data_IF_326131672490
#
_entry.id   IF_326131672490
#
_cell.length_a   1.000
_cell.length_b   1.000
_cell.length_c   1.000
_cell.angle_alpha   90.00
_cell.angle_beta   90.00
_cell.angle_gamma   90.00
#
_symmetry.space_group_name_H-M   'P 1'
#
loop_
_entity.id
_entity.type
_entity.pdbx_description
1 polymer ?
#
# COMPACT_ATOMS: atom_id res chain seq x y z
N UNK A 1 12.59 -16.72 -2.55
CA UNK A 1 12.13 -15.48 -3.16
C UNK A 1 12.25 -14.28 -1.66
N UNK A 2 11.49 -14.65 -0.57
CA UNK A 2 11.18 -13.42 0.58
C UNK A 2 11.82 -12.88 1.32
N UNK A 3 13.79 -13.25 1.18
CA UNK A 3 14.80 -12.55 1.91
C UNK A 3 15.18 -11.30 0.86
N UNK A 4 15.31 -11.38 -0.75
CA UNK A 4 15.07 -9.93 -1.11
C UNK A 4 15.23 -9.16 -1.45
N UNK A 5 13.54 -9.54 -1.50
CA UNK A 5 11.80 -8.25 -1.37
C UNK A 5 11.61 -7.81 -0.08
N UNK A 6 12.03 -8.25 0.95
CA UNK A 6 11.87 -7.65 2.21
C UNK A 6 12.31 -6.49 2.55
N UNK A 7 13.50 -6.09 1.79
CA UNK A 7 13.80 -4.79 2.41
C UNK A 7 13.27 -4.12 1.13
N UNK A 8 12.98 -3.94 0.24
CA UNK A 8 12.05 -2.96 -0.23
C UNK A 8 10.70 -2.75 -0.09
N UNK A 9 9.82 -3.85 0.88
CA UNK A 9 8.61 -4.05 1.40
C UNK A 9 8.70 -3.46 2.54
N UNK A 10 9.80 -3.46 3.44
CA UNK A 10 9.96 -2.48 4.14
C UNK A 10 10.18 -0.53 4.02
N UNK A 11 11.24 -0.71 2.56
CA UNK A 11 11.34 1.11 2.49
C UNK A 11 10.04 1.67 1.81
N UNK A 12 9.24 1.29 1.55
CA UNK A 12 7.63 1.75 1.13
C UNK A 12 6.66 1.67 2.05
N UNK A 13 7.00 1.10 3.64
CA UNK A 13 6.46 1.65 4.14
C UNK A 13 4.89 0.97 4.96
N UNK A 14 4.63 -0.40 4.09
CA UNK A 14 4.23 -1.55 4.53
C UNK A 14 4.56 -1.85 5.81
N UNK A 15 3.58 -1.79 6.63
CA UNK A 15 3.15 -2.49 8.39
C UNK A 15 2.65 -3.64 8.06
N UNK A 16 1.30 -3.74 7.15
CA UNK A 16 0.95 -5.50 7.47
C UNK A 16 1.75 -6.28 6.78
N UNK A 17 1.70 -7.48 7.24
CA UNK A 17 2.52 -8.68 5.96
C UNK A 17 1.48 -8.89 5.15
N UNK A 18 0.37 -8.71 5.14
CA UNK A 18 -0.57 -9.62 3.70
C UNK A 18 -0.51 -8.38 2.70
N UNK A 19 -0.48 -6.88 3.41
CA UNK A 19 -0.02 -5.79 1.99
C UNK A 19 1.15 -6.88 1.05
N UNK A 20 2.29 -6.91 2.17
CA UNK A 20 3.87 -6.68 1.52
C UNK A 20 3.63 -8.10 0.78
N UNK A 21 2.99 -9.57 1.22
CA UNK A 21 2.84 -10.56 0.61
C UNK A 21 2.18 -10.56 -1.15
N UNK A 22 1.43 -9.30 -1.02
CA UNK A 22 0.59 -9.58 -2.29
C UNK A 22 1.53 -8.43 -3.05
N UNK A 23 2.06 -7.55 -2.81
CA UNK A 23 2.79 -6.69 -3.16
C UNK A 23 3.98 -7.14 -3.91
N UNK A 24 4.57 -8.46 -3.46
CA UNK A 24 6.16 -9.07 -3.81
C UNK A 24 5.43 -9.99 -4.60
N UNK A 25 4.18 -10.96 -4.63
CA UNK A 25 3.22 -11.29 -5.63
C UNK A 25 3.29 -10.74 -7.43
N UNK A 26 2.61 -8.89 -6.93
CA UNK A 26 2.34 -8.49 -8.16
C UNK A 26 4.04 -7.86 -8.84
N UNK A 27 4.85 -7.43 -8.04
CA UNK A 27 6.22 -7.39 -8.68
C UNK A 27 6.75 -9.09 -9.18
N UNK A 28 7.06 -9.81 -8.91
CA UNK A 28 7.17 -11.00 -9.41
C UNK A 28 6.63 -11.62 -10.60
N UNK A 29 5.13 -11.10 -10.88
CA UNK A 29 4.22 -11.24 -11.91
C UNK A 29 4.64 -10.23 -12.95
N UNK A 30 5.21 -9.36 -12.49
CA UNK A 30 5.58 -7.87 -13.37
C UNK A 30 7.03 -8.00 -13.66
N UNK A 31 7.77 -8.58 -13.21
CA UNK A 31 9.43 -8.98 -14.21
C UNK A 31 9.23 -10.42 -14.72
N UNK A 32 8.29 -10.84 -13.86
CA UNK A 32 8.41 -11.98 -14.95
C UNK A 32 7.55 -12.31 -16.35
N UNK A 33 6.86 -11.21 -16.50
CA UNK A 33 6.21 -10.58 -17.93
C UNK A 33 6.85 -9.99 -18.68
N UNK A 34 7.60 -9.18 -17.69
CA UNK A 34 9.17 -7.78 -18.51
C UNK A 34 9.98 -8.93 -19.20
N UNK A 35 10.61 -10.40 -18.70
CA UNK A 35 11.11 -10.98 -18.94
C UNK A 35 10.94 -12.10 -20.41
N UNK A 36 10.01 -12.73 -19.84
CA UNK A 36 9.18 -13.62 -20.83
C UNK A 36 8.43 -13.16 -21.88
N UNK A 37 7.93 -11.97 -22.20
CA UNK A 37 7.43 -10.86 -23.11
C UNK A 37 8.00 -10.87 -24.10
N UNK A 38 9.34 -10.01 -23.85
CA UNK A 38 10.59 -10.14 -25.12
C UNK A 38 10.68 -10.95 -25.74
N UNK A 39 10.84 -12.59 -25.08
CA UNK A 39 11.11 -13.87 -25.37
C UNK A 39 10.34 -14.25 -25.95
N UNK A 40 8.72 -14.49 -25.98
CA UNK A 40 7.59 -14.61 -26.71
C UNK A 40 7.72 -13.85 -27.59
N UNK A 41 7.94 -12.62 -27.80
CA UNK A 41 7.83 -12.11 -29.01
C UNK A 41 8.67 -12.60 -29.84
N UNK A 42 9.94 -12.26 -29.32
CA UNK A 42 11.21 -13.23 -30.22
C UNK A 42 11.05 -14.73 -30.73
N UNK A 43 9.99 -15.31 -29.58
CA UNK A 43 10.09 -16.30 -30.51
C UNK A 43 8.62 -16.71 -31.46
N UNK A 44 8.04 -15.86 -31.44
CA UNK A 44 6.89 -15.45 -32.20
C UNK A 44 7.40 -15.20 -33.69
N UNK A 45 8.68 -14.23 -33.61
CA UNK A 45 9.34 -13.74 -34.68
C UNK A 45 10.16 -14.47 -35.57
N UNK A 46 9.98 -15.69 -35.25
CA UNK A 46 10.45 -17.12 -35.80
C UNK A 46 9.52 -18.13 -36.58
N UNK A 47 8.38 -17.52 -36.36
CA UNK A 47 7.14 -18.49 -36.80
C UNK A 47 6.78 -17.28 -37.49
N UNK A 48 5.91 -18.24 -38.81
CA UNK A 48 5.10 -17.46 -39.55
C UNK A 48 3.73 -16.37 -38.77
N UNK A 49 3.76 -16.17 -37.67
CA UNK A 49 2.89 -15.80 -36.51
C UNK A 49 3.19 -14.30 -36.41
N UNK A 50 4.32 -14.14 -37.00
CA UNK A 50 4.86 -12.31 -36.90
C UNK A 50 3.95 -11.67 -37.12
N UNK A 51 3.80 -10.72 -36.11
CA UNK A 51 3.13 -9.68 -36.16
C UNK A 51 1.14 -10.15 -36.25
N UNK A 52 1.08 -11.09 -35.70
CA UNK A 52 -0.26 -11.28 -35.91
C UNK A 52 -0.91 -11.99 -37.21
N UNK A 53 -0.11 -12.19 -38.33
CA UNK A 53 -0.68 -12.48 -39.39
C UNK A 53 -1.46 -13.89 -39.16
N UNK A 54 -2.31 -13.45 -39.66
CA UNK A 54 -3.61 -14.72 -39.69
C UNK A 54 -3.73 -15.35 -40.70
N UNK A 55 -2.60 -15.19 -42.01
CA UNK A 55 -2.36 -16.59 -42.98
C UNK A 55 -1.37 -17.55 -42.23
N UNK A 56 -0.75 -16.90 -41.82
CA UNK A 56 0.50 -17.54 -40.77
C UNK A 56 -0.01 -18.78 -40.03
N UNK A 57 -1.06 -18.41 -39.28
CA UNK A 57 -1.74 -18.86 -38.25
C UNK A 57 -1.90 -20.53 -38.62
N UNK A 58 -2.55 -20.60 -40.04
CA UNK A 58 -3.13 -21.88 -40.92
C UNK A 58 -2.03 -22.19 -41.51
N UNK A 59 -0.95 -21.48 -41.74
CA UNK A 59 -0.22 -21.96 -42.50
C UNK A 59 0.57 -23.30 -42.07
N UNK A 60 0.69 -24.74 -42.18
CA UNK A 60 1.34 -25.89 -42.43
C UNK A 60 0.19 -26.80 -41.52
N UNK A 61 -1.15 -26.58 -41.66
CA UNK A 61 -2.23 -27.55 -40.74
C UNK A 61 -2.39 -28.38 -41.25
N UNK A 62 -1.80 -29.73 -40.07
CA UNK A 62 -1.61 -29.74 -39.01
C UNK A 62 -0.43 -29.67 -38.53
N UNK A 63 -0.18 -28.46 -37.32
CA UNK A 63 1.36 -28.14 -37.08
C UNK A 63 1.36 -29.53 -36.23
N UNK A 64 1.72 -30.29 -36.31
CA UNK A 64 2.26 -32.13 -35.56
C UNK A 64 3.79 -31.39 -35.30
N UNK A 65 4.59 -31.32 -35.89
CA UNK A 65 6.39 -31.23 -35.60
C UNK A 65 6.44 -29.30 -35.29
N UNK A 66 6.98 -29.34 -34.00
CA UNK A 66 7.67 -27.69 -33.59
C UNK A 66 9.07 -28.06 -32.93
N UNK A 67 9.84 -27.19 -33.33
CA UNK A 67 11.31 -26.70 -32.90
C UNK A 67 11.09 -27.43 -31.09
N UNK A 68 12.34 -27.37 -30.78
CA UNK A 68 12.07 -27.76 -29.09
C UNK A 68 11.74 -26.89 -28.39
N UNK A 69 12.58 -25.70 -28.73
CA UNK A 69 12.02 -24.09 -28.14
C UNK A 69 10.76 -23.64 -27.99
N UNK A 70 10.29 -24.02 -29.30
CA UNK A 70 8.75 -23.79 -28.97
C UNK A 70 8.16 -24.77 -28.26
N UNK A 71 8.27 -25.82 -28.34
CA UNK A 71 7.50 -26.75 -27.70
C UNK A 71 7.93 -26.52 -25.81
N UNK A 72 9.04 -25.88 -25.74
CA UNK A 72 9.97 -25.67 -24.10
C UNK A 72 8.44 -24.48 -23.81
N UNK A 73 8.74 -23.65 -24.60
CA UNK A 73 8.14 -21.81 -23.90
C UNK A 73 6.78 -22.42 -24.15
N UNK A 74 6.01 -22.92 -25.24
CA UNK A 74 4.80 -23.12 -24.92
C UNK A 74 4.39 -24.02 -23.81
N UNK A 75 4.71 -24.94 -23.49
CA UNK A 75 4.63 -25.59 -21.98
C UNK A 75 5.10 -24.87 -20.74
N UNK A 76 6.13 -24.69 -20.66
CA UNK A 76 6.94 -23.62 -19.78
C UNK A 76 5.73 -22.59 -19.12
N UNK A 77 5.04 -21.78 -20.70
CA UNK A 77 4.23 -20.87 -20.14
C UNK A 77 2.67 -21.44 -19.63
N UNK A 78 2.08 -22.98 -20.57
CA UNK A 78 0.99 -23.00 -20.27
C UNK A 78 1.34 -23.62 -18.48
N UNK A 79 2.51 -24.05 -18.40
CA UNK A 79 2.42 -24.72 -16.47
C UNK A 79 2.36 -23.58 -15.71
N UNK A 80 2.99 -22.06 -16.15
CA UNK A 80 2.98 -21.12 -15.15
C UNK A 80 1.65 -20.44 -15.17
N UNK A 81 0.92 -20.36 -16.29
CA UNK A 81 -0.81 -20.00 -16.37
C UNK A 81 -1.28 -20.74 -15.55
N UNK A 82 -1.21 -21.66 -15.47
CA UNK A 82 -2.08 -23.11 -14.75
C UNK A 82 -1.78 -22.99 -13.30
N UNK A 83 -0.64 -22.73 -12.88
CA UNK A 83 0.05 -22.36 -11.63
C UNK A 83 -0.90 -21.33 -10.76
N UNK A 84 -0.74 -20.36 -11.78
CA UNK A 84 -1.56 -19.06 -11.38
C UNK A 84 -2.62 -19.15 -11.46
N UNK A 85 -3.49 -19.49 -12.44
CA UNK A 85 -4.76 -19.79 -11.87
C UNK A 85 -5.44 -20.60 -11.16
N UNK A 86 -4.61 -21.56 -10.65
CA UNK A 86 -4.85 -22.51 -9.54
C UNK A 86 -5.13 -21.43 -8.12
N UNK A 87 -3.55 -20.98 -7.99
CA UNK A 87 -3.49 -19.69 -6.90
C UNK A 87 -4.19 -18.88 -6.71
N UNK A 88 -4.95 -18.42 -7.79
CA UNK A 88 -6.02 -17.18 -7.77
C UNK A 88 -7.41 -17.97 -7.39
N UNK A 89 -7.55 -19.32 -7.75
CA UNK A 89 -8.89 -19.93 -7.35
C UNK A 89 -9.05 -20.29 -6.21
N UNK A 90 -7.59 -20.63 -5.56
CA UNK A 90 -7.75 -21.33 -4.29
C UNK A 90 -7.89 -19.93 -3.05
N UNK A 91 -8.07 -19.04 -3.85
CA UNK A 91 -9.43 -17.49 -3.10
C UNK A 91 -8.22 -17.14 -1.92
N UNK A 92 -6.91 -17.34 -2.05
CA UNK A 92 -6.05 -16.51 -0.79
C UNK A 92 -6.46 -14.81 -0.95
N UNK A 93 -7.08 -14.15 -1.47
CA UNK A 93 -7.90 -13.53 -1.16
C UNK A 93 -9.18 -12.72 -1.18
N UNK A 94 -9.43 -11.97 0.07
CA UNK A 94 -10.91 -11.11 -0.10
C UNK A 94 -11.10 -10.43 -1.39
N UNK A 95 -12.58 -10.91 -1.65
CA UNK A 95 -12.78 -10.49 -3.04
C UNK A 95 -13.05 -9.25 -3.31
N UNK A 96 -12.25 -8.46 -4.04
CA UNK A 96 -12.33 -7.57 -4.50
C UNK A 96 -13.73 -7.38 -6.22
N UNK A 97 -14.04 -5.94 -6.61
CA UNK A 97 -14.43 -5.84 -7.59
C UNK A 97 -14.47 -6.53 -8.99
N UNK A 98 -12.52 -6.59 -8.87
CA UNK A 98 -11.83 -6.76 -10.16
C UNK A 98 -11.66 -8.24 -9.98
N UNK A 99 -12.00 -9.02 -9.12
CA UNK A 99 -11.38 -9.96 -8.51
C UNK A 99 -11.78 -11.27 -9.91
N UNK A 100 -13.18 -10.90 -10.05
CA UNK A 100 -13.80 -11.82 -11.09
C UNK A 100 -13.29 -11.58 -12.30
N UNK A 101 -13.01 -10.46 -12.66
CA UNK A 101 -12.83 -10.24 -14.61
C UNK A 101 -10.92 -10.65 -14.31
N UNK A 102 -10.65 -10.91 -13.70
CA UNK A 102 -8.85 -11.73 -13.57
C UNK A 102 -9.13 -13.28 -13.63
N UNK A 103 -9.71 -13.55 -12.57
CA UNK A 103 -10.54 -15.16 -12.78
C UNK A 103 -11.30 -15.71 -14.09
N UNK A 104 -12.18 -14.88 -14.90
CA UNK A 104 -12.79 -15.02 -15.83
C UNK A 104 -11.60 -15.03 -17.21
N UNK A 105 -10.67 -13.98 -17.12
CA UNK A 105 -9.71 -13.73 -17.90
C UNK A 105 -8.31 -15.46 -17.58
N UNK A 106 -8.23 -15.85 -16.53
CA UNK A 106 -7.34 -16.83 -16.44
C UNK A 106 -7.88 -18.00 -16.98
N UNK A 107 -9.78 -18.67 -16.97
CA UNK A 107 -9.99 -19.64 -17.38
C UNK A 107 -10.56 -19.16 -18.51
N UNK A 108 -10.68 -18.24 -19.28
CA UNK A 108 -10.56 -18.29 -20.90
C UNK A 108 -9.34 -18.16 -21.67
N UNK A 109 -7.92 -18.15 -20.74
CA UNK A 109 -6.92 -18.16 -21.69
C UNK A 109 -6.54 -19.62 -21.57
N UNK A 110 -6.83 -20.22 -20.10
CA UNK A 110 -6.47 -22.04 -19.90
C UNK A 110 -8.09 -22.87 -20.65
N UNK A 111 -8.93 -22.13 -21.35
CA UNK A 111 -9.67 -22.76 -22.21
C UNK A 111 -9.11 -22.92 -23.85
N UNK A 112 -8.92 -21.05 -24.22
CA UNK A 112 -8.03 -21.23 -25.37
C UNK A 112 -6.29 -22.17 -25.46
N UNK A 113 -5.94 -22.17 -24.55
CA UNK A 113 -4.81 -23.13 -24.52
C UNK A 113 -4.76 -24.62 -24.95
N UNK A 114 -5.95 -24.98 -23.72
CA UNK A 114 -6.38 -25.80 -24.05
C UNK A 114 -6.97 -26.77 -25.29
N UNK A 115 -7.85 -25.88 -25.60
CA UNK A 115 -8.60 -26.01 -27.08
C UNK A 115 -7.56 -25.86 -28.56
N UNK A 116 -6.42 -25.42 -28.37
CA UNK A 116 -5.64 -24.45 -29.47
C UNK A 116 -4.32 -26.32 -29.43
N UNK A 117 -4.28 -26.55 -28.05
CA UNK A 117 -3.43 -27.97 -27.81
C UNK A 117 -3.91 -29.14 -28.40
N UNK A 118 -5.14 -29.12 -28.27
CA UNK A 118 -5.79 -30.31 -28.68
C UNK A 118 -6.27 -30.59 -30.24
N UNK A 119 -6.26 -29.28 -30.60
CA UNK A 119 -6.84 -28.92 -32.29
C UNK A 119 -5.37 -29.19 -33.15
N UNK A 120 -4.62 -28.59 -32.63
CA UNK A 120 -2.71 -28.31 -32.97
C UNK A 120 -2.63 -27.28 -33.70
N UNK A 121 -3.20 -26.48 -32.89
CA UNK A 121 -3.69 -24.81 -33.81
C UNK A 121 -2.98 -23.85 -32.54
N UNK A 122 -1.46 -24.73 -32.46
CA UNK A 122 -0.44 -24.29 -31.33
C UNK A 122 0.17 -23.02 -31.78
N UNK A 123 0.15 -22.29 -33.33
CA UNK A 123 0.36 -21.02 -33.17
C UNK A 123 -0.67 -20.15 -33.13
N UNK A 124 -1.66 -20.44 -33.08
CA UNK A 124 -2.95 -19.37 -32.27
C UNK A 124 -2.64 -19.42 -31.12
N UNK A 125 -2.36 -19.94 -30.39
CA UNK A 125 -1.95 -20.48 -28.76
C UNK A 125 -1.00 -19.39 -28.44
N UNK A 126 0.37 -19.61 -29.34
CA UNK A 126 1.37 -18.45 -28.75
C UNK A 126 0.68 -17.01 -29.42
N UNK A 127 0.05 -16.35 -29.83
CA UNK A 127 -0.50 -15.43 -30.85
C UNK A 127 -1.12 -14.67 -29.17
N UNK A 128 -1.96 -15.68 -28.65
CA UNK A 128 -2.82 -16.02 -27.13
C UNK A 128 -2.13 -15.66 -26.08
N UNK A 129 -1.11 -16.67 -26.07
CA UNK A 129 0.08 -15.92 -25.27
C UNK A 129 0.76 -14.67 -25.01
N UNK A 130 0.98 -14.01 -25.99
CA UNK A 130 1.75 -12.80 -26.07
C UNK A 130 0.67 -11.55 -25.73
N UNK A 131 -0.88 -11.67 -25.93
CA UNK A 131 -1.48 -10.79 -25.96
C UNK A 131 -1.79 -10.59 -24.49
N UNK A 132 -1.71 -11.66 -23.79
CA UNK A 132 -2.59 -11.99 -23.09
C UNK A 132 -1.20 -11.79 -21.70
N UNK A 133 0.40 -12.20 -21.96
CA UNK A 133 1.28 -11.45 -21.09
C UNK A 133 1.32 -10.22 -21.12
N UNK A 134 0.55 -9.52 -22.10
CA UNK A 134 0.81 -7.78 -22.93
C UNK A 134 0.10 -7.34 -21.45
N UNK A 135 -1.55 -7.85 -21.61
CA UNK A 135 -2.47 -7.59 -20.80
C UNK A 135 -1.72 -7.19 -19.59
N UNK A 136 -1.46 -8.58 -18.75
CA UNK A 136 -1.46 -9.15 -17.61
C UNK A 136 -0.31 -8.12 -17.06
N UNK A 137 0.69 -7.63 -17.95
CA UNK A 137 1.59 -6.72 -17.62
C UNK A 137 1.41 -5.24 -17.23
N UNK A 138 0.02 -5.01 -18.42
CA UNK A 138 -0.06 -3.34 -18.32
C UNK A 138 -1.14 -3.38 -16.44
N UNK A 139 -1.53 -4.64 -16.30
CA UNK A 139 -2.53 -4.76 -15.16
C UNK A 139 -1.33 -4.74 -14.06
N UNK A 140 -0.35 -5.46 -13.69
CA UNK A 140 0.01 -5.67 -12.76
C UNK A 140 1.12 -4.05 -12.51
N UNK A 141 1.21 -3.59 -13.44
CA UNK A 141 1.94 -2.52 -13.32
C UNK A 141 1.66 -1.00 -13.04
N UNK A 142 -0.10 -0.61 -13.65
CA UNK A 142 -0.83 -0.21 -12.63
C UNK A 142 -1.39 -0.43 -11.32
N UNK A 143 -1.22 -1.74 -11.39
CA UNK A 143 -1.92 -1.96 -9.56
C UNK A 143 -0.48 -1.29 -8.50
N UNK A 144 0.64 -1.65 -8.81
CA UNK A 144 1.75 -0.98 -8.28
C UNK A 144 1.98 0.17 -8.30
N UNK A 145 1.63 0.66 -9.57
CA UNK A 145 1.70 2.35 -8.83
C UNK A 145 0.69 3.02 -8.44
N UNK A 146 -0.70 2.56 -8.57
CA UNK A 146 -1.80 3.16 -8.01
C UNK A 146 -1.57 2.57 -6.13
N UNK A 147 -0.76 2.07 -6.17
CA UNK A 147 -0.56 1.54 -4.30
C UNK A 147 0.37 2.01 -3.81
N UNK A 148 1.44 2.64 -4.05
CA UNK A 148 2.54 3.50 -4.21
C UNK A 148 1.95 4.62 -3.80
N UNK A 149 1.13 5.56 -5.03
CA UNK A 149 0.51 6.50 -4.64
C UNK A 149 -0.59 6.56 -3.05
N UNK A 150 -1.07 5.18 -2.99
CA UNK A 150 -2.53 5.67 -1.84
C UNK A 150 -1.29 5.45 -0.62
N UNK A 151 0.03 4.45 -0.63
CA UNK A 151 0.85 4.39 0.77
C UNK A 151 1.28 6.09 1.38
N UNK A 152 1.92 6.60 -0.20
CA UNK A 152 2.12 7.89 0.33
C UNK A 152 0.99 8.82 1.15
N UNK A 153 0.23 8.99 0.63
CA UNK A 153 -0.90 9.58 1.15
C UNK A 153 -1.52 9.13 2.29
N UNK A 154 -1.84 7.88 2.98
CA UNK A 154 -1.51 7.31 4.18
C UNK A 154 -0.50 7.61 4.68
N UNK A 155 0.98 8.08 4.77
CA UNK A 155 1.37 7.92 5.23
C UNK A 155 1.75 9.50 6.05
N UNK A 156 1.42 10.07 4.53
CA UNK A 156 1.06 11.71 5.02
C UNK A 156 0.18 12.26 5.69
N UNK A 157 -1.25 11.61 5.99
CA UNK A 157 -2.16 12.04 6.80
C UNK A 157 -1.72 11.31 8.30
N UNK A 158 -1.13 10.10 8.04
CA UNK A 158 -1.01 9.59 9.81
C UNK A 158 0.44 10.59 10.37
N UNK A 159 1.04 11.50 9.45
CA UNK A 159 2.04 12.16 10.39
C UNK A 159 1.84 13.44 10.57
N UNK A 160 0.62 14.22 9.72
CA UNK A 160 -0.42 15.05 9.66
C UNK A 160 -0.91 14.89 10.89
N UNK A 161 -1.25 14.25 11.67
CA UNK A 161 -2.16 13.54 12.70
C UNK A 161 -1.47 13.50 13.70
N UNK A 162 -0.29 13.11 14.01
CA UNK A 162 0.49 13.09 14.74
C UNK A 162 0.86 13.91 15.78
N UNK A 163 1.77 14.95 14.28
CA UNK A 163 1.90 16.07 14.61
C UNK A 163 0.64 17.03 15.02
N UNK A 164 -0.39 17.45 14.61
CA UNK A 164 -1.63 17.55 15.38
C UNK A 164 -2.05 17.57 16.42
N UNK A 165 -1.50 16.28 16.99
CA UNK A 165 -2.14 15.42 18.52
C UNK A 165 -0.67 15.83 19.42
N UNK A 166 0.57 16.33 19.26
CA UNK A 166 1.57 16.33 19.80
C UNK A 166 1.11 18.19 19.61
N UNK A 167 0.70 18.94 18.82
CA UNK A 167 0.85 20.55 18.81
C UNK A 167 -0.64 20.54 20.39
N UNK A 168 -1.61 19.34 20.30
CA UNK A 168 -2.78 19.38 21.17
C UNK A 168 -2.24 19.09 22.55
N UNK A 169 -1.30 18.28 22.73
CA UNK A 169 -0.73 17.68 24.28
C UNK A 169 0.54 19.23 24.60
N UNK A 170 0.87 19.86 23.38
CA UNK A 170 2.20 20.82 24.03
C UNK A 170 1.05 22.00 24.41
N UNK A 171 0.08 22.60 23.84
CA UNK A 171 -1.06 24.09 24.36
C UNK A 171 -1.87 23.33 25.53
N UNK A 172 -2.08 21.91 26.13
CA UNK A 172 -2.88 21.59 27.13
C UNK A 172 -2.17 21.67 28.02
N UNK A 173 -0.76 21.53 28.06
CA UNK A 173 1.03 21.67 28.60
C UNK A 173 0.57 23.19 29.22
N UNK A 174 0.62 23.90 27.95
CA UNK A 174 0.96 25.36 28.30
C UNK A 174 -0.12 25.88 29.11
N UNK A 175 -1.48 25.68 28.43
CA UNK A 175 -2.13 26.16 29.18
C UNK A 175 -2.63 25.62 30.92
N UNK A 176 -1.82 24.19 31.55
CA UNK A 176 -2.13 24.19 32.64
C UNK A 176 -1.12 24.77 33.80
N UNK A 177 0.04 25.16 32.86
CA UNK A 177 1.21 26.05 33.59
C UNK A 177 0.82 27.40 33.71
N UNK A 178 -0.11 27.85 32.85
CA UNK A 178 -0.33 29.58 32.55
C UNK A 178 -1.48 29.51 34.11
N UNK A 179 -2.55 28.70 33.81
CA UNK A 179 -3.25 28.90 35.12
C UNK A 179 -2.67 28.23 36.41
N UNK A 180 -1.80 27.70 36.29
CA UNK A 180 -0.95 27.43 37.88
C UNK A 180 0.05 28.29 38.26
N UNK A 181 0.39 29.16 37.28
CA UNK A 181 1.39 30.79 37.43
C UNK A 181 0.18 31.63 37.77
N UNK A 182 -1.12 31.67 37.59
CA UNK A 182 -2.08 32.46 37.65
C UNK A 182 -2.66 32.59 38.85
N UNK A 183 -2.80 31.03 39.53
CA UNK A 183 -3.17 30.77 41.01
C UNK A 183 -2.12 31.06 41.69
N UNK A 184 -1.09 31.05 41.50
CA UNK A 184 -0.03 31.13 42.55
C UNK A 184 0.28 32.68 42.70
N UNK A 185 0.40 33.13 41.64
CA UNK A 185 0.15 34.73 41.37
C UNK A 185 -1.01 35.08 42.49
N UNK A 186 -2.32 35.10 42.36
CA UNK A 186 -3.83 35.11 42.77
C UNK A 186 -4.04 34.85 44.54
N UNK A 187 -3.25 33.51 45.13
CA UNK A 187 -2.56 33.33 45.94
C UNK A 187 -1.47 34.01 46.81
N UNK A 188 -0.52 34.63 46.28
CA UNK A 188 0.49 35.78 46.57
C UNK A 188 -0.20 37.01 46.49
N UNK A 189 -1.18 37.17 46.10
CA UNK A 189 -1.75 38.73 46.22
C UNK A 189 -2.30 38.77 47.55
N UNK A 190 -3.12 37.63 47.70
CA UNK A 190 -3.83 37.87 48.71
C UNK A 190 -3.42 37.70 50.49
N UNK A 191 -2.21 36.71 50.01
CA UNK A 191 -0.91 36.73 51.29
C UNK A 191 -0.70 38.18 51.83
N UNK A 192 -0.45 39.04 50.47
CA UNK A 192 -0.07 40.53 50.66
C UNK A 192 -0.87 41.14 51.33
N UNK A 193 -2.15 41.39 50.90
CA UNK A 193 -3.37 42.09 51.32
C UNK A 193 -3.76 41.50 52.74
N UNK A 194 -3.74 40.54 52.62
CA UNK A 194 -4.17 40.40 54.32
C UNK A 194 -2.50 40.53 55.91
N UNK A 195 -1.76 40.62 55.20
CA UNK A 195 -0.29 41.22 55.98
C UNK A 195 -0.77 42.99 56.24
N UNK A 196 -1.54 43.41 55.05
CA UNK A 196 -1.64 45.27 54.96
C UNK A 196 -2.67 45.24 56.09
N UNK A 197 -4.19 44.51 55.71
CA UNK A 197 -5.60 44.26 56.77
C UNK A 197 -4.98 44.31 58.21
N UNK A 198 -4.29 43.38 58.73
CA UNK A 198 -3.66 42.76 59.84
C UNK A 198 -3.04 43.61 60.24
N UNK A 199 -2.11 44.72 59.69
CA UNK A 199 -1.29 45.29 60.32
C UNK A 199 -1.88 46.78 60.38
N UNK A 200 -2.84 47.41 59.86
CA UNK A 200 -3.39 48.38 59.73
C UNK A 200 -5.05 48.37 60.99
N UNK A 201 -5.34 47.15 61.43
CA UNK A 201 -6.47 46.38 62.54
C UNK A 201 -5.46 46.94 63.19
N UNK A 202 -4.55 46.31 63.55
CA UNK A 202 -2.94 46.46 64.55
C UNK A 202 -2.91 47.62 64.96
N UNK A 203 -2.76 48.96 64.12
CA UNK A 203 -2.58 50.54 64.91
C UNK A 203 -3.89 50.97 64.84
N UNK A 204 -5.40 50.35 64.12
CA UNK A 204 -5.91 51.28 64.54
C UNK A 204 -6.54 51.02 66.19
N UNK A 205 -6.46 49.56 66.65
CA UNK A 205 -6.57 49.04 67.51
C UNK A 205 -5.50 50.09 68.92
N UNK A 206 -4.62 50.15 68.73
CA UNK A 206 -3.45 50.45 69.84
C UNK A 206 -3.82 52.33 69.76
N UNK A 207 -3.97 52.99 68.70
CA UNK A 207 -4.48 54.33 68.48
C UNK A 207 -5.53 54.34 69.50
N UNK A 208 -6.73 53.91 69.38
CA UNK A 208 -8.31 53.85 70.34
C UNK A 208 -7.43 53.83 71.67
N UNK A 209 -6.82 52.28 71.82
CA UNK A 209 -6.39 52.43 73.25
C UNK A 209 -5.51 53.69 73.99
N UNK A 210 -4.70 54.40 73.36
CA UNK A 210 -4.09 55.42 73.46
C UNK A 210 -5.12 57.11 73.89
N UNK A 211 -6.12 57.36 73.30
CA UNK A 211 -8.00 57.87 73.35
C UNK A 211 -8.15 57.51 74.66
N UNK A 212 -8.56 56.37 74.89
CA UNK A 212 -8.99 56.23 76.28
C UNK A 212 -8.42 56.42 77.07
N UNK A 213 -7.24 56.10 78.06
CA UNK A 213 -5.94 56.60 78.93
C UNK A 213 -6.12 57.79 79.30
N UNK A 214 -6.55 58.99 78.41
CA UNK A 214 -6.19 60.24 78.85
C UNK A 214 -7.42 61.03 79.54
N UNK A 215 -8.52 60.30 79.62
CA UNK A 215 -9.90 60.44 80.97
C UNK A 215 -9.30 59.92 82.11
N UNK A 216 -8.85 60.03 82.80
CA UNK A 216 -8.97 59.68 84.33
C UNK A 216 -8.02 60.91 85.36
#
# INVERSE_FOLDING_TARGET
MQKFLRPWAKNSGLKSRAKQSRFMEQMYTAIYFAILGPVGLFVMSRTPVWYFNTRGMYEGFPHKTHEAYFKFYYLFQAAYWAQQAIVLSLGMEKPRKDYKELVGHHITTLFLIALSYRFHFTYMGLAVYVTHDISDFFLAVSEIQVREEHQLTDNDENEFNAEQALDYIQRQKQLALDSASNAIASASSKLTNGKTTSAETYQEGTTKRKANGKKA
#
